data_IF_053304941219
#
_entry.id   IF_053304941219
#
_cell.length_a   1.000
_cell.length_b   1.000
_cell.length_c   1.000
_cell.angle_alpha   90.00
_cell.angle_beta   90.00
_cell.angle_gamma   90.00
#
_symmetry.space_group_name_H-M   'P 1'
#
loop_
_entity.id
_entity.type
_entity.pdbx_description
1 polymer ?
#
# COMPACT_ATOMS: atom_id res chain seq x y z
N UNK A 1 12.06 -5.76 -16.27
CA UNK A 1 12.55 -5.49 -14.78
C UNK A 1 11.11 -5.73 -14.04
N UNK A 2 11.01 -6.63 -12.69
CA UNK A 2 10.03 -6.46 -11.90
C UNK A 2 9.55 -5.14 -11.57
N UNK A 3 8.57 -4.70 -11.54
CA UNK A 3 7.96 -2.66 -11.24
C UNK A 3 7.38 -3.32 -10.18
N UNK A 4 8.42 -2.49 -9.19
CA UNK A 4 8.18 -2.22 -7.58
C UNK A 4 7.58 -1.13 -7.48
N UNK A 5 6.15 -0.85 -6.50
CA UNK A 5 5.28 0.09 -6.26
C UNK A 5 6.03 1.42 -5.46
N UNK A 6 6.75 1.18 -4.41
CA UNK A 6 7.26 1.68 -3.50
C UNK A 6 8.94 1.51 -3.81
N UNK A 7 9.77 2.29 -2.61
CA UNK A 7 11.26 2.31 -2.75
C UNK A 7 11.88 1.49 -1.31
N UNK A 8 10.82 1.15 -0.61
CA UNK A 8 11.06 0.10 0.25
C UNK A 8 10.65 -1.39 -0.26
N UNK A 9 9.96 -1.56 -1.01
CA UNK A 9 9.91 -3.25 -1.61
C UNK A 9 11.25 -3.38 -2.68
N UNK A 10 11.12 -1.85 -3.30
CA UNK A 10 12.58 -2.17 -4.35
C UNK A 10 13.57 -2.37 -3.50
N UNK A 11 14.16 -1.22 -2.25
CA UNK A 11 15.30 -1.74 -1.90
C UNK A 11 15.14 -3.47 -1.31
N UNK A 12 14.16 -3.64 -0.39
CA UNK A 12 14.55 -5.31 -0.22
C UNK A 12 14.56 -6.21 -1.50
N UNK A 13 13.61 -5.87 -2.32
CA UNK A 13 13.51 -7.54 -3.69
C UNK A 13 14.45 -7.06 -4.68
N UNK A 14 14.75 -5.54 -5.19
CA UNK A 14 16.24 -5.76 -5.99
C UNK A 14 16.91 -7.00 -5.78
N UNK A 15 18.14 -6.84 -4.57
CA UNK A 15 19.31 -7.32 -4.38
C UNK A 15 18.83 -9.06 -4.61
N UNK A 16 17.59 -9.58 -4.35
CA UNK A 16 17.15 -10.68 -3.78
C UNK A 16 17.16 -11.28 -5.72
N UNK A 17 16.27 -10.02 -6.27
CA UNK A 17 15.87 -10.99 -7.54
C UNK A 17 16.86 -10.93 -8.68
N UNK A 18 17.91 -9.99 -8.32
CA UNK A 18 19.95 -10.03 -9.19
C UNK A 18 20.27 -11.42 -8.92
N UNK A 19 20.30 -11.92 -7.73
CA UNK A 19 20.22 -13.32 -6.95
C UNK A 19 19.45 -14.31 -7.64
N UNK A 20 18.22 -14.78 -7.58
CA UNK A 20 17.86 -15.56 -8.18
C UNK A 20 18.09 -15.39 -9.62
N UNK A 21 18.30 -14.22 -10.56
CA UNK A 21 18.62 -14.19 -11.71
C UNK A 21 20.20 -14.72 -12.05
N UNK A 22 20.98 -14.74 -11.36
CA UNK A 22 22.26 -15.15 -11.57
C UNK A 22 21.84 -16.78 -11.00
N UNK A 23 21.27 -17.17 -10.63
CA UNK A 23 21.28 -18.90 -9.95
C UNK A 23 20.34 -19.06 -11.49
N UNK A 24 19.57 -18.71 -12.63
CA UNK A 24 18.98 -19.09 -13.45
C UNK A 24 19.76 -18.71 -14.64
N UNK A 25 20.98 -18.38 -14.51
CA UNK A 25 21.79 -18.02 -15.49
C UNK A 25 22.86 -18.81 -15.44
N UNK A 26 23.20 -19.44 -14.01
CA UNK A 26 24.05 -20.43 -13.95
C UNK A 26 23.73 -21.83 -14.17
N UNK A 27 22.37 -21.96 -14.01
CA UNK A 27 21.65 -23.09 -14.09
C UNK A 27 21.62 -23.49 -15.76
N UNK A 28 21.06 -22.29 -17.04
CA UNK A 28 21.50 -22.58 -18.31
C UNK A 28 22.93 -22.82 -18.66
N UNK A 29 23.51 -22.03 -18.23
CA UNK A 29 25.27 -22.37 -18.14
C UNK A 29 25.56 -23.40 -18.01
N UNK A 30 25.00 -24.29 -16.96
CA UNK A 30 25.69 -25.51 -16.74
C UNK A 30 24.85 -26.65 -17.08
N UNK A 31 24.38 -26.57 -18.00
CA UNK A 31 24.02 -27.30 -19.35
C UNK A 31 25.47 -27.36 -19.52
N UNK A 32 26.80 -26.94 -19.74
CA UNK A 32 27.84 -26.83 -19.95
C UNK A 32 28.45 -28.34 -19.16
N UNK A 33 28.03 -28.89 -18.53
CA UNK A 33 28.50 -30.24 -17.36
C UNK A 33 29.14 -29.35 -15.94
N UNK A 34 29.16 -28.53 -15.83
CA UNK A 34 30.10 -27.82 -14.64
C UNK A 34 28.95 -28.37 -13.27
N UNK A 35 29.95 -28.84 -12.33
CA UNK A 35 29.95 -29.00 -10.67
C UNK A 35 28.60 -28.11 -10.13
N UNK A 36 27.48 -28.13 -9.20
CA UNK A 36 27.60 -27.36 -8.41
C UNK A 36 28.30 -27.17 -7.19
N UNK A 37 28.46 -25.58 -6.76
CA UNK A 37 29.17 -25.99 -5.23
C UNK A 37 28.02 -26.47 -4.13
N UNK A 38 28.83 -26.96 -3.01
CA UNK A 38 28.31 -26.96 -1.97
C UNK A 38 27.14 -26.17 -1.14
N UNK A 39 25.89 -26.10 -0.93
CA UNK A 39 25.24 -24.94 -0.77
C UNK A 39 24.41 -24.99 0.37
N UNK A 40 24.94 -25.75 1.26
CA UNK A 40 24.88 -26.28 2.51
C UNK A 40 24.39 -25.33 3.34
N UNK A 41 25.59 -24.71 3.75
CA UNK A 41 26.05 -23.11 4.65
C UNK A 41 24.60 -22.18 3.89
N UNK A 42 24.69 -22.03 2.57
CA UNK A 42 24.00 -20.28 1.94
C UNK A 42 22.31 -21.02 2.45
N UNK A 43 22.08 -22.18 2.62
CA UNK A 43 20.85 -22.79 2.23
C UNK A 43 20.44 -22.61 3.18
N UNK A 44 20.86 -23.22 4.44
CA UNK A 44 20.71 -22.96 5.83
C UNK A 44 20.52 -21.30 6.41
N UNK A 45 21.18 -20.78 6.01
CA UNK A 45 21.47 -19.10 6.73
C UNK A 45 19.89 -19.21 5.63
N UNK A 46 20.01 -19.19 4.81
CA UNK A 46 18.33 -18.58 3.91
C UNK A 46 17.23 -19.31 4.53
N UNK A 47 17.24 -20.23 5.73
CA UNK A 47 16.27 -21.59 6.32
C UNK A 47 15.93 -20.32 7.60
N UNK A 48 17.04 -20.52 8.34
CA UNK A 48 16.80 -19.09 9.29
C UNK A 48 16.89 -17.38 9.27
N UNK A 49 16.63 -17.24 8.37
CA UNK A 49 16.45 -15.83 7.73
C UNK A 49 14.99 -15.93 7.57
N UNK A 50 14.38 -17.15 6.49
CA UNK A 50 12.96 -17.28 6.42
C UNK A 50 12.07 -17.83 7.82
N UNK A 51 12.38 -18.46 9.12
CA UNK A 51 12.16 -18.61 9.74
C UNK A 51 11.52 -17.66 11.03
N UNK A 52 12.80 -16.39 10.56
CA UNK A 52 12.63 -15.25 11.46
C UNK A 52 11.82 -14.40 10.96
N UNK A 53 11.46 -14.24 9.27
CA UNK A 53 10.46 -13.32 8.87
C UNK A 53 9.34 -14.00 9.33
N UNK A 54 8.86 -15.26 9.07
CA UNK A 54 7.74 -15.91 9.61
C UNK A 54 7.47 -15.66 10.67
N UNK A 55 8.25 -15.98 11.79
CA UNK A 55 8.55 -15.41 12.91
C UNK A 55 7.54 -14.23 13.37
N UNK A 56 8.31 -13.45 13.11
CA UNK A 56 8.38 -11.28 13.01
C UNK A 56 6.82 -11.40 12.26
N UNK A 57 6.67 -12.33 11.03
CA UNK A 57 5.45 -11.62 10.32
C UNK A 57 4.05 -12.25 10.77
N UNK A 58 4.57 -13.25 12.15
CA UNK A 58 2.84 -13.57 12.96
C UNK A 58 2.78 -12.98 13.71
N UNK A 59 3.58 -12.40 14.65
CA UNK A 59 3.45 -11.62 15.77
C UNK A 59 3.22 -10.11 14.85
N UNK A 60 3.66 -9.95 14.08
CA UNK A 60 2.38 -8.55 13.63
C UNK A 60 1.02 -8.68 12.91
N UNK A 61 0.81 -9.73 12.90
CA UNK A 61 -0.49 -10.04 11.89
C UNK A 61 -1.06 -10.24 13.16
N UNK A 62 -1.05 -10.90 13.87
CA UNK A 62 -1.80 -10.87 15.18
C UNK A 62 -1.84 -9.85 16.25
N UNK A 63 -1.24 -9.45 15.91
CA UNK A 63 -1.67 -7.88 16.60
C UNK A 63 -1.89 -6.36 15.96
N UNK A 64 -2.35 -7.25 14.97
CA UNK A 64 -2.54 -6.24 13.71
C UNK A 64 -4.08 -5.88 13.89
N UNK A 65 -4.85 -4.86 14.30
CA UNK A 65 -6.24 -4.64 13.76
C UNK A 65 -6.87 -4.74 12.69
N UNK A 66 -6.25 -4.95 11.32
CA UNK A 66 -6.15 -5.05 9.88
C UNK A 66 -7.25 -6.65 10.15
N UNK A 67 -8.08 -6.91 9.90
CA UNK A 67 -8.92 -8.37 9.46
C UNK A 67 -8.10 -8.81 8.07
N UNK A 68 -7.70 -8.20 7.05
CA UNK A 68 -7.43 -8.45 5.72
C UNK A 68 -6.02 -9.01 5.79
N UNK A 69 -5.03 -8.30 6.56
CA UNK A 69 -3.93 -8.47 7.03
C UNK A 69 -3.65 -9.95 7.95
N UNK A 70 -4.16 -9.65 8.64
CA UNK A 70 -4.23 -11.44 9.57
C UNK A 70 -5.05 -12.40 8.67
N UNK A 71 -5.92 -12.20 7.76
CA UNK A 71 -6.17 -13.35 6.78
C UNK A 71 -5.03 -13.70 5.72
N UNK A 72 -4.28 -13.09 5.12
CA UNK A 72 -3.93 -12.66 3.73
C UNK A 72 -2.55 -13.23 3.99
N UNK A 73 -1.38 -12.63 5.39
CA UNK A 73 -0.32 -12.57 5.96
C UNK A 73 0.11 -14.12 5.93
N UNK A 74 -0.95 -14.55 6.45
CA UNK A 74 -0.07 -16.61 6.66
C UNK A 74 -0.46 -17.21 5.69
N UNK A 75 -0.98 -16.62 4.38
CA UNK A 75 -0.66 -17.45 2.95
C UNK A 75 0.52 -17.50 2.40
N UNK A 76 0.94 -15.90 2.30
CA UNK A 76 2.35 -15.63 2.30
C UNK A 76 3.60 -16.25 3.10
N UNK A 77 3.05 -16.76 4.00
CA UNK A 77 4.01 -16.60 4.88
C UNK A 77 4.36 -19.05 4.49
N UNK A 78 3.40 -19.17 4.02
CA UNK A 78 2.99 -20.97 3.61
C UNK A 78 4.24 -20.85 2.35
N UNK A 79 4.37 -19.94 1.63
CA UNK A 79 4.33 -20.05 0.34
C UNK A 79 6.22 -20.09 0.65
N UNK A 80 6.62 -18.99 1.79
CA UNK A 80 8.22 -19.31 1.97
C UNK A 80 8.63 -20.34 2.33
N UNK A 81 7.49 -20.38 3.66
CA UNK A 81 8.39 -22.03 4.35
C UNK A 81 8.14 -23.20 3.29
N UNK A 82 7.49 -23.40 2.52
CA UNK A 82 7.22 -24.52 1.46
C UNK A 82 8.06 -24.03 -0.08
N UNK A 83 8.88 -23.04 0.06
CA UNK A 83 9.95 -22.70 -1.08
C UNK A 83 11.41 -22.66 0.01
N UNK A 84 11.30 -23.20 1.20
CA UNK A 84 12.67 -23.28 1.43
C UNK A 84 12.89 -24.23 1.98
N UNK A 85 11.71 -25.62 2.08
CA UNK A 85 12.32 -27.01 2.09
C UNK A 85 12.82 -27.07 0.37
N UNK A 86 12.26 -26.60 -0.55
CA UNK A 86 12.54 -27.04 -1.74
C UNK A 86 14.01 -26.98 -1.86
N UNK A 87 14.76 -25.48 -1.41
CA UNK A 87 16.42 -25.10 -1.20
C UNK A 87 17.21 -26.50 0.16
N UNK A 88 16.81 -26.60 0.59
CA UNK A 88 17.22 -27.50 2.30
C UNK A 88 17.39 -29.00 0.63
N UNK A 89 16.48 -29.28 0.31
CA UNK A 89 16.12 -30.55 -0.13
C UNK A 89 17.04 -30.51 -1.73
N UNK A 90 17.16 -29.85 -2.16
CA UNK A 90 18.12 -29.12 -3.60
C UNK A 90 19.51 -29.33 -3.04
N UNK A 91 19.81 -28.68 -2.21
CA UNK A 91 21.15 -28.67 -1.66
C UNK A 91 21.61 -30.23 -0.79
N UNK A 92 20.82 -30.84 -0.47
CA UNK A 92 21.04 -31.91 0.61
C UNK A 92 21.84 -33.35 -1.10
N UNK A 93 20.78 -33.38 -2.29
CA UNK A 93 20.56 -33.45 -3.51
C UNK A 93 22.16 -33.06 -3.65
N UNK A 94 22.44 -31.96 -3.92
CA UNK A 94 23.70 -31.77 -4.70
C UNK A 94 24.89 -31.87 -4.30
N UNK A 95 24.69 -32.19 -2.64
CA UNK A 95 25.91 -32.30 -2.34
C UNK A 95 26.15 -34.16 -2.20
N UNK A 96 25.29 -34.74 -2.86
CA UNK A 96 25.53 -36.21 -2.87
C UNK A 96 26.31 -36.63 -4.75
N UNK A 97 24.95 -35.62 -5.36
CA UNK A 97 25.73 -35.48 -6.90
C UNK A 97 25.23 -33.73 -7.44
N UNK A 98 26.38 -33.57 -7.56
CA UNK A 98 26.71 -31.83 -8.10
C UNK A 98 26.49 -31.74 -9.40
N UNK A 99 25.83 -32.92 -10.18
CA UNK A 99 25.79 -32.98 -11.76
C UNK A 99 24.01 -33.35 -11.94
N UNK A 100 23.18 -33.39 -10.69
CA UNK A 100 21.68 -33.57 -10.83
C UNK A 100 21.11 -32.19 -11.17
N UNK A 101 20.47 -32.47 -12.54
CA UNK A 101 19.57 -31.61 -12.78
C UNK A 101 18.30 -31.33 -12.41
N UNK A 102 18.00 -32.42 -11.67
CA UNK A 102 16.46 -32.36 -10.82
C UNK A 102 16.75 -31.60 -9.60
N UNK A 103 17.93 -31.45 -9.02
CA UNK A 103 17.88 -30.85 -7.71
C UNK A 103 18.36 -28.96 -8.38
N UNK A 104 19.10 -28.97 -9.61
CA UNK A 104 18.90 -27.20 -10.04
C UNK A 104 17.79 -27.14 -10.51
N UNK A 105 16.73 -27.84 -10.55
CA UNK A 105 15.62 -27.09 -11.25
C UNK A 105 14.60 -26.84 -9.40
N UNK A 106 15.34 -27.63 -8.87
CA UNK A 106 14.81 -27.55 -7.26
C UNK A 106 15.17 -26.70 -6.90
N UNK A 107 16.57 -26.23 -6.61
CA UNK A 107 16.74 -25.18 -6.32
C UNK A 107 16.33 -24.00 -6.74
N UNK A 108 16.38 -23.36 -8.01
CA UNK A 108 15.69 -22.65 -8.87
C UNK A 108 14.18 -22.14 -8.51
N UNK A 109 13.52 -23.35 -7.92
CA UNK A 109 12.30 -22.69 -7.71
C UNK A 109 11.87 -22.89 -6.78
N UNK A 110 12.44 -23.18 -5.39
CA UNK A 110 12.76 -22.84 -3.87
C UNK A 110 12.94 -21.41 -3.84
N UNK A 111 14.07 -20.63 -5.31
CA UNK A 111 14.74 -19.85 -5.01
C UNK A 111 13.79 -18.88 -5.40
N UNK A 112 12.80 -18.64 -6.47
CA UNK A 112 11.67 -18.10 -7.11
C UNK A 112 10.81 -18.01 -6.33
N UNK A 113 10.34 -19.25 -5.58
CA UNK A 113 9.10 -19.35 -4.76
C UNK A 113 9.55 -18.51 -3.17
N UNK A 114 10.60 -18.39 -2.92
CA UNK A 114 11.00 -17.63 -1.88
C UNK A 114 10.96 -15.94 -2.56
N UNK A 115 11.81 -15.70 -3.37
CA UNK A 115 11.01 -14.65 -4.00
C UNK A 115 10.21 -13.79 -3.96
N UNK A 116 9.00 -14.85 -4.77
CA UNK A 116 7.87 -14.43 -4.94
C UNK A 116 6.60 -14.12 -3.84
N UNK A 117 7.46 -15.58 -2.67
CA UNK A 117 6.34 -15.34 -1.36
C UNK A 117 6.97 -14.32 -0.66
N UNK A 118 8.31 -13.62 -0.60
CA UNK A 118 8.75 -12.25 0.20
C UNK A 118 7.62 -11.47 -0.48
N UNK A 119 7.68 -11.23 -1.67
CA UNK A 119 7.31 -10.29 -2.76
C UNK A 119 5.39 -10.22 -2.01
N UNK A 120 5.35 -11.04 -2.10
CA UNK A 120 3.53 -11.26 -1.66
C UNK A 120 3.49 -10.67 -0.37
N UNK A 121 4.37 -11.11 0.76
CA UNK A 121 4.43 -10.68 2.17
C UNK A 121 4.24 -8.93 1.91
N UNK A 122 5.49 -8.61 1.12
CA UNK A 122 5.52 -6.54 1.07
C UNK A 122 4.64 -6.27 0.89
N UNK A 123 3.91 -7.33 -0.52
CA UNK A 123 2.77 -6.22 -1.05
C UNK A 123 1.57 -6.00 0.30
N UNK A 124 1.31 -7.33 0.66
CA UNK A 124 0.08 -7.09 1.77
C UNK A 124 0.31 -6.36 3.19
N UNK A 125 1.95 -6.47 3.48
CA UNK A 125 1.80 -5.29 4.51
C UNK A 125 1.72 -3.84 3.50
N UNK A 126 2.41 -3.11 2.45
CA UNK A 126 2.19 -2.08 2.12
C UNK A 126 0.28 -1.71 1.57
N UNK A 127 -0.40 -2.73 1.26
CA UNK A 127 -1.82 -2.29 1.28
C UNK A 127 -2.40 -2.24 2.53
N UNK A 128 -1.77 -2.72 3.89
CA UNK A 128 -2.46 -2.55 5.31
C UNK A 128 -2.13 -0.94 5.12
N UNK A 129 -0.90 -0.70 5.19
CA UNK A 129 -0.39 0.70 5.41
C UNK A 129 -1.56 1.91 4.63
N UNK A 130 -1.69 1.44 3.17
CA UNK A 130 -2.28 2.25 2.32
C UNK A 130 -4.21 2.32 2.79
N UNK A 131 -4.54 1.25 3.47
CA UNK A 131 -5.68 1.22 4.13
C UNK A 131 -5.76 2.28 5.42
N UNK A 132 -4.58 2.20 5.88
CA UNK A 132 -4.57 3.47 7.12
C UNK A 132 -4.67 5.19 6.80
N UNK A 133 -4.05 4.92 5.45
CA UNK A 133 -4.52 6.31 4.90
C UNK A 133 -5.84 6.25 4.33
N UNK A 134 -6.32 5.49 3.41
CA UNK A 134 -7.85 5.53 3.47
C UNK A 134 -8.58 5.90 4.47
N UNK A 135 -8.30 5.20 5.37
CA UNK A 135 -9.30 5.07 7.00
C UNK A 135 -8.98 6.92 7.16
N UNK A 136 -8.16 7.21 6.98
CA UNK A 136 -8.16 8.88 7.50
C UNK A 136 -8.65 9.98 6.57
N UNK A 137 -8.24 9.50 5.31
CA UNK A 137 -9.01 10.29 4.16
C UNK A 137 -10.73 10.04 4.72
N UNK A 138 -11.17 8.71 4.73
CA UNK A 138 -12.92 8.70 4.99
C UNK A 138 -13.27 9.58 5.84
N UNK A 139 -12.01 9.57 6.96
CA UNK A 139 -12.82 10.27 8.49
C UNK A 139 -12.72 12.15 8.22
N UNK A 140 -12.03 12.63 7.52
CA UNK A 140 -11.99 14.05 6.98
C UNK A 140 -13.14 14.42 6.58
N UNK A 141 -13.56 13.21 5.02
CA UNK A 141 -14.72 13.03 4.30
C UNK A 141 -15.99 13.11 5.04
N UNK A 142 -15.91 12.16 5.61
CA UNK A 142 -16.97 12.28 7.08
C UNK A 142 -17.59 13.56 7.61
N UNK A 143 -16.44 13.59 8.29
CA UNK A 143 -16.33 15.28 8.95
C UNK A 143 -16.81 16.51 8.21
N UNK A 144 -16.15 16.53 7.06
CA UNK A 144 -16.70 17.94 6.51
C UNK A 144 -17.87 18.00 6.17
N UNK A 145 -18.86 16.55 6.22
CA UNK A 145 -20.31 17.10 6.39
C UNK A 145 -20.93 17.87 6.62
N UNK A 146 -20.03 18.21 8.12
CA UNK A 146 -20.71 19.01 9.47
C UNK A 146 -20.66 20.14 8.89
N UNK A 147 -19.78 20.53 7.98
CA UNK A 147 -19.99 21.68 7.41
C UNK A 147 -21.53 22.74 6.92
N UNK A 148 -22.39 21.98 6.51
CA UNK A 148 -23.81 22.19 5.99
C UNK A 148 -24.51 22.95 7.65
N UNK A 149 -24.16 22.28 8.48
CA UNK A 149 -25.05 22.30 9.80
C UNK A 149 -24.18 23.96 10.67
N UNK A 150 -22.85 24.81 10.10
CA UNK A 150 -22.86 25.19 11.00
C UNK A 150 -23.46 26.63 10.48
N UNK A 151 -24.23 27.25 11.87
CA UNK A 151 -24.64 28.62 11.61
C UNK A 151 -24.61 29.72 12.39
N UNK A 152 -23.64 29.39 13.54
CA UNK A 152 -22.88 29.92 14.49
C UNK A 152 -21.09 30.40 14.16
N UNK A 153 -20.71 31.19 14.99
CA UNK A 153 -19.43 31.45 14.87
C UNK A 153 -18.54 30.43 15.92
N UNK A 154 -19.16 30.16 17.06
CA UNK A 154 -18.71 28.98 18.47
C UNK A 154 -19.10 27.94 17.34
N UNK A 155 -19.88 27.26 16.67
CA UNK A 155 -19.76 26.44 15.95
C UNK A 155 -18.69 26.10 15.32
N UNK A 156 -18.36 27.18 14.25
CA UNK A 156 -17.54 27.63 13.22
C UNK A 156 -16.33 27.33 14.07
N UNK A 157 -15.72 27.87 14.91
CA UNK A 157 -14.52 27.67 15.65
C UNK A 157 -14.39 26.57 15.98
N UNK A 158 -15.66 25.54 16.73
CA UNK A 158 -15.33 24.33 16.91
C UNK A 158 -15.32 23.29 15.86
N UNK A 159 -15.83 23.50 14.82
CA UNK A 159 -15.93 22.70 13.29
C UNK A 159 -14.24 23.22 12.69
N UNK A 160 -13.54 24.33 12.73
CA UNK A 160 -11.81 24.16 12.70
C UNK A 160 -11.30 23.53 13.39
N UNK A 161 -11.28 23.29 14.73
CA UNK A 161 -10.52 23.16 16.11
C UNK A 161 -10.76 20.77 15.52
N UNK A 162 -11.81 21.06 14.99
CA UNK A 162 -11.86 18.97 15.11
C UNK A 162 -11.51 19.33 13.65
N UNK A 163 -11.73 20.03 12.59
CA UNK A 163 -11.15 19.34 11.50
C UNK A 163 -9.73 20.07 10.67
N UNK A 164 -9.20 20.71 11.39
CA UNK A 164 -7.82 20.87 11.27
C UNK A 164 -6.73 19.98 11.42
N UNK A 165 -6.84 19.36 12.68
CA UNK A 165 -5.75 18.10 12.90
C UNK A 165 -5.99 16.98 12.11
N UNK A 166 -7.24 16.43 11.33
CA UNK A 166 -7.66 15.47 10.67
C UNK A 166 -6.96 15.70 9.12
N UNK A 167 -7.54 16.67 8.85
CA UNK A 167 -6.76 17.43 7.51
C UNK A 167 -5.11 17.45 8.02
N UNK A 168 -4.32 17.72 8.55
CA UNK A 168 -3.25 17.39 8.92
C UNK A 168 -2.23 16.00 9.20
N UNK A 169 -3.34 15.30 9.85
CA UNK A 169 -3.09 14.48 9.94
C UNK A 169 -2.87 13.50 8.39
N UNK A 170 -4.18 13.41 7.73
CA UNK A 170 -4.54 12.76 5.98
C UNK A 170 -2.98 13.71 5.08
N UNK A 171 -2.64 14.64 5.46
CA UNK A 171 -1.39 15.57 4.42
C UNK A 171 -0.21 14.59 4.88
N UNK A 172 -0.05 14.19 6.47
CA UNK A 172 1.23 14.40 6.37
C UNK A 172 1.80 12.32 5.73
N UNK A 173 0.48 11.47 6.06
CA UNK A 173 0.19 10.63 5.37
C UNK A 173 0.42 10.24 4.58
N UNK A 174 -0.36 11.44 3.34
CA UNK A 174 -0.23 11.16 1.90
C UNK A 174 0.91 11.98 1.56
N UNK A 175 1.48 12.68 2.03
CA UNK A 175 2.71 12.90 1.89
C UNK A 175 3.96 12.01 2.03
N UNK A 176 4.38 11.78 3.37
CA UNK A 176 4.50 10.19 3.38
C UNK A 176 4.87 9.36 2.24
N UNK A 177 3.58 8.86 1.97
CA UNK A 177 3.50 7.83 0.60
C UNK A 177 3.66 8.19 -0.49
N UNK A 178 3.92 9.55 -0.89
CA UNK A 178 4.57 10.37 -2.12
C UNK A 178 6.09 9.96 -2.43
N UNK A 179 6.10 10.17 -0.86
CA UNK A 179 8.19 10.18 -1.29
C UNK A 179 8.19 8.40 -0.93
N UNK A 180 7.65 7.22 -0.79
CA UNK A 180 7.42 6.43 -1.12
C UNK A 180 7.26 5.96 -2.24
N UNK A 181 6.78 6.08 -3.07
CA UNK A 181 6.49 5.81 -4.87
C UNK A 181 7.73 5.94 -5.67
N UNK A 182 7.61 5.07 -6.36
CA UNK A 182 8.90 4.86 -7.61
C UNK A 182 8.09 5.48 -8.67
N UNK A 183 6.63 5.28 -8.87
CA UNK A 183 5.89 5.72 -10.24
C UNK A 183 5.84 7.82 -9.94
N UNK A 184 6.57 8.22 -10.54
CA UNK A 184 6.62 9.68 -10.28
C UNK A 184 5.15 10.62 -10.51
N UNK A 185 4.17 9.85 -11.92
CA UNK A 185 3.09 10.16 -12.27
C UNK A 185 2.34 9.74 -10.84
N UNK A 186 2.34 8.96 -10.33
CA UNK A 186 1.21 8.92 -9.12
C UNK A 186 1.52 9.76 -7.85
N UNK A 187 3.16 9.94 -7.70
CA UNK A 187 3.56 11.08 -6.89
C UNK A 187 2.99 12.19 -7.07
N UNK A 188 3.05 12.55 -8.55
CA UNK A 188 2.93 14.01 -9.14
C UNK A 188 0.95 14.03 -8.61
N UNK A 189 -0.12 13.21 -8.88
CA UNK A 189 -0.93 13.12 -9.02
C UNK A 189 -1.59 13.42 -7.51
N UNK A 190 -1.07 12.67 -6.74
CA UNK A 190 -1.26 12.74 -5.07
C UNK A 190 -0.91 13.95 -4.58
N UNK A 191 0.37 14.68 -4.99
CA UNK A 191 0.93 15.70 -4.62
C UNK A 191 -0.11 16.93 -5.15
N UNK A 192 -0.67 17.06 -6.46
CA UNK A 192 -1.74 17.81 -6.79
C UNK A 192 -2.72 17.57 -6.12
N UNK A 193 -3.65 16.56 -5.80
CA UNK A 193 -4.54 16.75 -5.20
C UNK A 193 -4.29 17.05 -3.49
N UNK A 194 -3.43 16.49 -2.71
CA UNK A 194 -3.72 16.82 -1.66
C UNK A 194 -3.02 19.23 -1.12
N UNK A 195 -2.27 19.50 -2.34
CA UNK A 195 -2.46 20.89 -2.49
C UNK A 195 -4.05 21.71 -2.79
N UNK A 196 -4.99 20.95 -3.43
CA UNK A 196 -6.28 21.02 -3.80
C UNK A 196 -6.86 21.27 -2.31
N UNK A 197 -6.79 20.35 -1.97
CA UNK A 197 -7.53 19.69 -0.76
C UNK A 197 -6.98 20.75 0.25
N UNK A 198 -6.09 21.18 0.77
CA UNK A 198 -5.53 22.32 1.47
C UNK A 198 -6.04 23.84 1.34
N UNK A 199 -5.54 24.04 0.09
CA UNK A 199 -6.26 25.27 -0.12
C UNK A 199 -7.65 25.41 -0.40
N UNK A 200 -8.68 24.03 -0.64
CA UNK A 200 -9.84 24.12 -0.76
C UNK A 200 -10.49 24.23 0.74
N UNK A 201 -9.72 23.52 1.60
CA UNK A 201 -10.21 23.86 3.18
C UNK A 201 -9.74 25.01 3.74
N UNK A 202 -9.03 25.83 3.54
CA UNK A 202 -9.14 27.35 3.91
C UNK A 202 -10.34 28.15 3.36
N UNK A 203 -10.51 27.67 1.98
CA UNK A 203 -11.75 28.83 1.27
C UNK A 203 -12.54 28.23 2.05
N UNK A 204 -13.06 26.99 2.29
CA UNK A 204 -14.11 26.60 2.91
C UNK A 204 -14.52 27.61 4.05
N UNK A 205 -13.61 26.94 5.01
CA UNK A 205 -13.80 27.77 6.25
C UNK A 205 -13.90 28.86 6.39
N UNK A 206 -13.62 29.95 5.33
CA UNK A 206 -13.53 31.29 4.97
C UNK A 206 -15.00 31.92 4.70
N UNK A 207 -15.66 30.78 3.44
CA UNK A 207 -16.66 30.80 2.94
C UNK A 207 -17.94 30.45 4.46
N UNK A 208 -17.95 29.36 5.58
CA UNK A 208 -18.53 29.42 6.54
C UNK A 208 -18.81 30.93 6.94
N UNK A 209 -17.72 31.18 6.92
CA UNK A 209 -17.04 32.12 8.34
C UNK A 209 -17.90 33.43 7.82
N UNK A 210 -18.18 33.35 6.34
CA UNK A 210 -18.86 34.99 5.58
C UNK A 210 -20.32 34.62 5.86
N UNK A 211 -20.65 33.41 5.44
CA UNK A 211 -22.08 32.79 5.90
C UNK A 211 -23.04 33.15 7.13
N UNK A 212 -22.20 32.91 8.00
CA UNK A 212 -22.46 32.92 9.87
C UNK A 212 -22.65 34.33 9.57
N UNK A 213 -21.43 35.22 9.44
CA UNK A 213 -21.82 36.69 9.30
C UNK A 213 -22.88 37.49 9.10
N UNK A 214 -23.00 37.36 7.58
CA UNK A 214 -24.07 37.40 6.66
C UNK A 214 -25.52 37.30 7.53
N UNK A 215 -26.08 36.31 7.69
CA UNK A 215 -26.72 35.60 8.28
C UNK A 215 -27.10 36.48 9.49
N UNK A 216 -26.37 36.59 10.57
CA UNK A 216 -26.23 37.13 11.52
C UNK A 216 -26.71 38.67 11.88
N UNK A 217 -26.16 39.58 10.19
CA UNK A 217 -26.94 41.00 9.71
C UNK A 217 -28.44 41.21 9.55
N UNK A 218 -29.03 39.92 9.49
CA UNK A 218 -30.32 40.15 8.64
C UNK A 218 -30.54 40.03 7.30
N UNK A 219 -29.24 39.99 6.08
CA UNK A 219 -28.87 39.63 4.67
C UNK A 219 -29.95 38.55 4.28
N UNK A 220 -31.44 38.86 4.15
CA UNK A 220 -32.15 37.51 3.58
C UNK A 220 -31.47 36.95 2.31
N UNK A 221 -31.02 37.69 1.58
CA UNK A 221 -30.95 37.03 -0.05
C UNK A 221 -29.44 36.90 -0.92
N UNK A 222 -28.37 36.75 0.03
CA UNK A 222 -26.97 36.48 -0.14
C UNK A 222 -26.63 34.96 -0.30
N UNK A 223 -27.12 34.22 1.38
CA UNK A 223 -26.80 33.35 1.54
C UNK A 223 -27.40 31.94 0.70
N UNK A 224 -28.49 32.21 -0.17
CA UNK A 224 -28.31 30.19 -0.56
C UNK A 224 -28.10 30.45 -1.79
N UNK A 225 -27.70 31.41 -2.57
CA UNK A 225 -26.90 31.45 -3.48
C UNK A 225 -25.20 30.59 -3.90
N UNK A 226 -24.90 31.47 -2.97
CA UNK A 226 -23.33 30.83 -2.54
C UNK A 226 -22.95 29.75 -1.86
N UNK A 227 -24.51 29.07 -0.83
CA UNK A 227 -24.15 27.91 -0.61
C UNK A 227 -24.58 26.50 -1.36
N UNK A 228 -25.72 26.77 -2.54
CA UNK A 228 -25.41 26.27 -3.79
C UNK A 228 -23.88 26.05 -4.44
N UNK A 229 -23.19 27.03 -4.94
CA UNK A 229 -22.00 27.23 -5.33
C UNK A 229 -20.55 25.76 -4.46
N UNK A 230 -20.75 26.28 -3.27
CA UNK A 230 -19.85 25.65 -2.79
C UNK A 230 -19.97 24.25 -2.11
N UNK A 231 -21.51 23.80 -2.10
CA UNK A 231 -21.64 22.40 -1.73
C UNK A 231 -21.87 21.82 -3.29
N UNK A 232 -21.80 22.35 -4.54
CA UNK A 232 -21.19 21.68 -5.35
C UNK A 232 -19.84 21.40 -5.88
N UNK A 233 -19.14 22.57 -5.14
CA UNK A 233 -17.35 22.01 -5.24
C UNK A 233 -17.10 20.84 -4.96
N UNK A 234 -17.63 20.77 -3.27
CA UNK A 234 -17.27 19.67 -2.08
C UNK A 234 -17.68 18.25 -2.63
N UNK A 235 -18.84 18.23 -3.50
CA UNK A 235 -19.57 17.05 -4.08
C UNK A 235 -18.57 16.85 -5.39
N UNK A 236 -17.90 17.94 -6.05
CA UNK A 236 -16.92 17.51 -6.99
C UNK A 236 -15.77 16.85 -6.74
N UNK A 237 -15.48 17.21 -5.23
CA UNK A 237 -14.69 16.59 -4.42
C UNK A 237 -14.39 15.82 -4.32
N UNK A 238 -15.09 15.05 -3.68
CA UNK A 238 -15.61 13.59 -3.11
C UNK A 238 -15.87 12.34 -4.15
N UNK A 239 -15.96 13.28 -5.59
CA UNK A 239 -16.07 12.40 -7.30
C UNK A 239 -14.58 12.25 -7.35
N UNK A 240 -13.99 13.06 -7.64
CA UNK A 240 -12.91 13.10 -7.51
C UNK A 240 -11.87 11.49 -7.03
N UNK A 241 -11.72 12.43 -5.29
CA UNK A 241 -11.18 10.69 -4.35
C UNK A 241 -12.05 9.53 -4.69
N UNK A 242 -13.07 9.52 -4.92
CA UNK A 242 -13.81 8.04 -5.41
C UNK A 242 -13.43 7.53 -6.21
N UNK A 243 -12.34 8.52 -7.26
CA UNK A 243 -12.30 7.80 -8.71
C UNK A 243 -11.14 7.18 -8.18
N UNK A 244 -10.03 8.03 -7.05
CA UNK A 244 -8.59 7.20 -6.98
C UNK A 244 -9.15 5.66 -6.04
N UNK A 245 -10.40 5.43 -5.96
CA UNK A 245 -10.56 3.93 -4.99
C UNK A 245 -10.33 2.88 -5.86
N UNK A 246 -11.59 3.50 -7.35
CA UNK A 246 -11.85 2.21 -8.69
C UNK A 246 -10.52 2.17 -8.90
N UNK A 247 -9.06 2.51 -9.30
CA UNK A 247 -7.60 2.18 -9.67
C UNK A 247 -6.52 1.51 -8.58
N UNK A 248 -7.36 1.64 -6.98
CA UNK A 248 -6.48 1.08 -5.94
C UNK A 248 -6.35 -0.49 -5.60
N UNK A 249 -7.81 -0.35 -6.17
CA UNK A 249 -8.29 -2.25 -5.57
C UNK A 249 -8.60 -2.94 -6.68
N UNK A 250 -7.58 -4.28 -6.86
CA UNK A 250 -7.62 -4.97 -8.04
C UNK A 250 -9.29 -5.84 -7.62
N UNK A 251 -9.47 -5.84 -6.80
CA UNK A 251 -10.72 -6.84 -5.82
C UNK A 251 -11.62 -6.52 -6.62
N UNK A 252 -12.48 -5.33 -7.16
CA UNK A 252 -13.84 -4.53 -7.50
C UNK A 252 -13.59 -5.22 -8.53
N UNK A 253 -12.81 -4.92 -9.50
CA UNK A 253 -13.11 -5.90 -10.95
C UNK A 253 -13.61 -6.82 -10.99
N UNK A 254 -13.51 -8.06 -9.83
CA UNK A 254 -14.21 -9.18 -10.37
C UNK A 254 -15.99 -9.31 -9.96
N UNK A 255 -16.48 -8.49 -9.38
CA UNK A 255 -17.78 -8.40 -8.92
C UNK A 255 -18.88 -7.84 -10.41
N UNK A 256 -18.23 -7.12 -11.04
CA UNK A 256 -19.10 -6.55 -12.06
C UNK A 256 -19.40 -7.43 -13.58
N UNK A 257 -18.51 -8.39 -13.56
CA UNK A 257 -18.48 -9.68 -14.96
C UNK A 257 -19.58 -10.83 -14.38
N UNK A 258 -20.73 -10.72 -13.56
CA UNK A 258 -21.55 -11.62 -13.86
C UNK A 258 -23.01 -11.03 -13.66
N UNK A 259 -23.46 -11.25 -14.81
CA UNK A 259 -25.05 -11.81 -15.30
C UNK A 259 -25.91 -11.03 -15.77
N UNK A 260 -26.22 -11.67 -17.05
CA UNK A 260 -26.36 -12.30 -18.45
C UNK A 260 -26.12 -11.23 -19.25
#
# INVERSE_FOLDING_TARGET
MPVFHTKIIESILEPVAQQVSTLIILHEEAEDGKAMPDLALPVQAVGAAVENLVKVGRETASSSKDQILKQEMPLAFKRVEESSIFLVEASQILRRDPFSSEARKKLIDGARGILSGTSALLLTFDEAEVRKILKVCRGVLEYLSVAEIVESMEELVTFVKNLTPGITEMAKKVEGRIEELTHQVHADMLKKSLTAVKAMSTQLITAIKTFVLTVQRGGQNIAEAQNTEIMLLVKCLLRSVRSYEYYSTPHMKRKEGTTP
#
